data_IF_888481603149
#
_entry.id   IF_888481603149
#
_cell.length_a   1.000
_cell.length_b   1.000
_cell.length_c   1.000
_cell.angle_alpha   90.00
_cell.angle_beta   90.00
_cell.angle_gamma   90.00
#
_symmetry.space_group_name_H-M   'P 1'
#
loop_
_entity.id
_entity.type
_entity.pdbx_description
1 polymer ?
#
# COMPACT_ATOMS: atom_id res chain seq x y z
N UNK A 1 -2.57 -24.68 7.43
CA UNK A 1 -3.44 -23.41 6.99
C UNK A 1 -2.65 -22.38 7.00
N UNK A 2 -1.37 -21.07 7.66
CA UNK A 2 -1.18 -20.15 7.02
C UNK A 2 0.20 -20.20 5.77
N UNK A 3 0.55 -21.60 5.41
CA UNK A 3 1.75 -22.07 4.24
C UNK A 3 0.79 -22.23 2.94
N UNK A 4 -0.48 -22.21 3.48
CA UNK A 4 -1.49 -22.75 2.11
C UNK A 4 -2.26 -21.39 1.64
N UNK A 5 -2.36 -20.52 3.08
CA UNK A 5 -3.18 -19.09 2.68
C UNK A 5 -1.82 -17.82 1.99
N UNK A 6 -0.82 -18.54 2.44
CA UNK A 6 0.75 -17.22 1.66
C UNK A 6 1.08 -18.13 0.55
N UNK A 7 0.93 -19.25 0.06
CA UNK A 7 1.18 -19.63 -1.32
C UNK A 7 0.05 -18.82 -2.11
N UNK A 8 -1.65 -18.93 -1.55
CA UNK A 8 -2.52 -18.40 -2.23
C UNK A 8 -2.23 -16.75 -3.14
N UNK A 9 -1.89 -16.32 -1.90
CA UNK A 9 -1.78 -14.80 -1.85
C UNK A 9 -0.87 -14.60 -3.04
N UNK A 10 0.65 -15.51 -2.38
CA UNK A 10 1.76 -15.23 -3.58
C UNK A 10 0.92 -15.65 -5.29
N UNK A 11 0.59 -16.58 -5.06
CA UNK A 11 -0.56 -16.89 -6.64
C UNK A 11 -1.38 -15.91 -7.10
N UNK A 12 -2.00 -15.53 -6.24
CA UNK A 12 -3.16 -14.42 -6.76
C UNK A 12 -2.07 -12.91 -7.34
N UNK A 13 -1.09 -12.50 -6.71
CA UNK A 13 -0.24 -11.84 -6.42
C UNK A 13 0.39 -11.42 -8.44
N UNK A 14 0.99 -12.80 -8.59
CA UNK A 14 1.49 -13.26 -9.86
C UNK A 14 0.21 -13.30 -10.96
N UNK A 15 -1.38 -13.99 -10.38
CA UNK A 15 -1.92 -14.04 -12.03
C UNK A 15 -2.65 -13.02 -12.19
N UNK A 16 -2.58 -11.65 -11.16
CA UNK A 16 -3.55 -10.56 -11.27
C UNK A 16 -3.41 -9.96 -11.87
N UNK A 17 -1.45 -9.41 -12.53
CA UNK A 17 -1.56 -8.36 -13.74
C UNK A 17 -1.64 -9.17 -14.62
N UNK A 18 -1.60 -10.63 -14.29
CA UNK A 18 -1.56 -11.25 -15.96
C UNK A 18 -3.35 -11.27 -16.47
N UNK A 19 -4.36 -11.60 -15.22
CA UNK A 19 -5.33 -11.87 -15.49
C UNK A 19 -5.82 -10.16 -16.16
N UNK A 20 -5.35 -9.09 -15.41
CA UNK A 20 -6.02 -7.79 -15.48
C UNK A 20 -5.39 -7.52 -16.92
N UNK A 21 -4.01 -7.61 -17.49
CA UNK A 21 -3.38 -7.16 -18.64
C UNK A 21 -4.29 -8.34 -19.77
N UNK A 22 -5.02 -9.47 -19.63
CA UNK A 22 -5.50 -10.48 -20.49
C UNK A 22 -7.06 -10.15 -21.10
N UNK A 23 -7.54 -9.59 -19.74
CA UNK A 23 -8.90 -9.54 -19.54
C UNK A 23 -8.89 -7.86 -20.32
N UNK A 24 -7.74 -7.11 -20.27
CA UNK A 24 -8.27 -5.79 -20.91
C UNK A 24 -7.32 -5.86 -22.56
N UNK A 25 -6.54 -7.21 -22.73
CA UNK A 25 -6.33 -7.35 -23.79
C UNK A 25 -7.65 -8.22 -24.89
N UNK A 26 -8.44 -8.41 -24.64
CA UNK A 26 -9.47 -9.47 -25.21
C UNK A 26 -10.86 -9.13 -24.79
N UNK A 27 -11.12 -8.41 -24.12
CA UNK A 27 -12.53 -8.03 -23.70
C UNK A 27 -12.77 -6.06 -23.47
N UNK A 28 -14.21 -5.63 -23.75
CA UNK A 28 -13.88 -4.40 -23.56
C UNK A 28 -13.94 -3.71 -21.94
N UNK A 29 -13.63 -2.69 -22.09
CA UNK A 29 -13.28 -1.73 -20.84
C UNK A 29 -14.56 -2.10 -19.43
N UNK A 30 -15.98 -1.74 -20.45
CA UNK A 30 -16.84 -2.06 -19.73
C UNK A 30 -17.23 -3.68 -19.08
N UNK A 31 -16.51 -4.64 -19.90
CA UNK A 31 -16.79 -5.67 -19.31
C UNK A 31 -15.57 -5.90 -18.19
N UNK A 32 -14.75 -5.54 -17.89
CA UNK A 32 -13.40 -5.69 -17.24
C UNK A 32 -13.97 -4.62 -16.05
N UNK A 33 -14.81 -3.59 -16.31
CA UNK A 33 -15.00 -2.79 -15.29
C UNK A 33 -15.88 -3.12 -14.38
N UNK A 34 -16.90 -3.88 -15.25
CA UNK A 34 -17.95 -4.55 -14.82
C UNK A 34 -17.52 -5.92 -13.50
N UNK A 35 -17.04 -6.41 -13.71
CA UNK A 35 -15.82 -7.69 -12.90
C UNK A 35 -15.09 -7.43 -11.82
N UNK A 36 -14.53 -5.89 -12.20
CA UNK A 36 -13.77 -5.26 -10.94
C UNK A 36 -14.74 -4.67 -9.58
N UNK A 37 -15.86 -4.39 -10.50
CA UNK A 37 -16.88 -3.74 -9.70
C UNK A 37 -17.16 -5.01 -8.60
N UNK A 38 -17.62 -6.19 -9.72
CA UNK A 38 -18.60 -7.01 -8.82
C UNK A 38 -17.56 -7.63 -7.66
N UNK A 39 -16.67 -7.34 -8.01
CA UNK A 39 -14.98 -8.16 -6.94
C UNK A 39 -14.89 -7.34 -5.72
N UNK A 40 -15.35 -5.93 -6.15
CA UNK A 40 -15.29 -4.75 -4.90
C UNK A 40 -16.26 -4.76 -4.35
N UNK A 41 -17.64 -4.75 -4.58
CA UNK A 41 -18.88 -4.95 -3.67
C UNK A 41 -18.62 -5.67 -2.77
N UNK A 42 -18.66 -6.63 -2.74
CA UNK A 42 -18.73 -7.72 -1.57
C UNK A 42 -17.51 -7.28 -0.60
N UNK A 43 -16.66 -6.91 -0.79
CA UNK A 43 -15.08 -6.24 -0.10
C UNK A 43 -15.80 -5.35 0.64
N UNK A 44 -16.59 -4.31 -0.13
CA UNK A 44 -17.56 -2.65 0.62
C UNK A 44 -18.46 -3.45 1.52
N UNK A 45 -19.45 -4.18 1.11
CA UNK A 45 -20.35 -4.99 1.78
C UNK A 45 -19.90 -4.99 3.34
N UNK A 46 -18.95 -6.05 3.66
CA UNK A 46 -17.96 -6.69 4.43
C UNK A 46 -17.83 -4.98 5.25
N UNK A 47 -16.92 -4.43 4.77
CA UNK A 47 -16.21 -3.00 5.43
C UNK A 47 -17.01 -2.46 6.09
N UNK A 48 -18.72 -2.11 5.67
CA UNK A 48 -19.71 -1.28 5.69
C UNK A 48 -20.37 -2.15 7.37
N UNK A 49 -20.58 -3.54 7.21
CA UNK A 49 -21.09 -4.16 8.51
C UNK A 49 -20.06 -4.27 9.09
N UNK A 50 -18.58 -4.10 9.27
CA UNK A 50 -17.63 -4.11 10.57
C UNK A 50 -17.51 -3.44 10.96
N UNK A 51 -17.16 -2.00 10.48
CA UNK A 51 -16.79 -0.55 10.80
C UNK A 51 -17.65 -0.38 11.59
N UNK A 52 -17.17 0.52 12.93
CA UNK A 52 -17.97 0.76 13.89
C UNK A 52 -18.13 2.39 13.40
N UNK A 53 -19.42 3.40 12.90
CA UNK A 53 -20.05 4.20 12.27
C UNK A 53 -18.98 5.60 12.27
N UNK A 54 -18.05 5.65 13.43
CA UNK A 54 -17.35 6.66 13.99
C UNK A 54 -16.27 6.49 12.90
N UNK A 55 -15.48 5.59 12.38
CA UNK A 55 -14.74 5.12 11.66
C UNK A 55 -15.08 4.63 9.75
N UNK A 56 -16.27 4.62 9.38
CA UNK A 56 -16.85 4.18 8.41
C UNK A 56 -16.40 5.14 7.10
N UNK A 57 -16.40 7.11 6.96
CA UNK A 57 -16.29 7.85 6.73
C UNK A 57 -14.39 7.35 6.00
N UNK A 58 -13.42 7.67 6.87
CA UNK A 58 -12.02 7.13 6.53
C UNK A 58 -11.73 5.81 5.75
N UNK A 59 -12.42 4.30 5.95
CA UNK A 59 -12.18 3.24 5.62
C UNK A 59 -12.85 3.39 4.26
N UNK A 60 -14.18 3.85 4.11
CA UNK A 60 -14.97 4.15 3.00
C UNK A 60 -14.70 4.78 1.60
N UNK A 61 -14.42 5.88 1.96
CA UNK A 61 -13.70 7.18 1.04
C UNK A 61 -12.85 6.11 0.24
N UNK A 62 -11.90 5.22 0.19
CA UNK A 62 -11.06 5.25 -1.23
C UNK A 62 -11.75 3.71 -1.71
N UNK A 63 -11.95 3.11 -1.60
CA UNK A 63 -13.53 1.93 -1.86
C UNK A 63 -13.54 3.38 -3.11
N UNK A 64 -14.84 3.62 -2.74
CA UNK A 64 -15.87 4.52 -2.90
C UNK A 64 -15.32 5.19 -4.07
N UNK A 65 -14.39 6.02 -4.26
CA UNK A 65 -13.83 7.05 -5.15
C UNK A 65 -12.84 5.87 -6.60
N UNK A 66 -12.58 4.70 -6.00
CA UNK A 66 -12.27 3.57 -6.93
C UNK A 66 -13.57 3.61 -7.67
N UNK A 67 -14.62 2.88 -6.95
CA UNK A 67 -16.11 2.52 -7.51
C UNK A 67 -16.41 3.18 -8.28
N UNK A 68 -16.18 4.64 -8.09
CA UNK A 68 -16.81 5.65 -8.80
C UNK A 68 -15.90 5.79 -10.15
N UNK A 69 -14.30 5.73 -10.44
CA UNK A 69 -13.91 5.99 -11.51
C UNK A 69 -14.06 4.67 -12.39
N UNK A 70 -14.17 3.39 -12.00
CA UNK A 70 -14.44 2.45 -12.53
C UNK A 70 -16.26 2.22 -13.27
N UNK A 71 -16.90 2.79 -12.59
CA UNK A 71 -18.43 3.25 -13.24
C UNK A 71 -18.15 4.12 -14.30
N UNK A 72 -17.47 5.11 -14.39
CA UNK A 72 -17.34 6.26 -15.27
C UNK A 72 -16.80 5.41 -16.30
N UNK A 73 -15.66 3.86 -16.62
CA UNK A 73 -14.90 3.46 -17.14
C UNK A 73 -16.16 2.18 -17.91
N UNK A 74 -17.04 1.99 -17.19
CA UNK A 74 -18.07 0.62 -17.68
C UNK A 74 -19.26 1.87 -18.37
N UNK A 75 -19.50 3.38 -18.09
CA UNK A 75 -20.45 3.99 -19.21
C UNK A 75 -20.06 4.60 -20.03
N UNK A 76 -18.42 4.94 -20.11
CA UNK A 76 -18.14 5.39 -21.57
C UNK A 76 -17.10 4.66 -22.38
N UNK A 77 -17.31 3.10 -21.66
CA UNK A 77 -16.42 2.16 -22.04
C UNK A 77 -15.19 2.79 -22.31
N UNK A 78 -14.55 3.00 -21.85
CA UNK A 78 -13.04 3.63 -21.78
C UNK A 78 -12.12 2.99 -21.08
N UNK A 79 -11.27 2.25 -21.29
CA UNK A 79 -10.06 1.67 -20.62
C UNK A 79 -9.08 2.77 -19.66
N UNK A 80 -9.22 4.05 -20.18
CA UNK A 80 -8.36 4.87 -19.48
C UNK A 80 -8.85 5.29 -17.74
N UNK A 81 -9.85 4.82 -17.45
CA UNK A 81 -10.39 5.02 -16.29
C UNK A 81 -10.14 3.84 -15.45
N UNK A 82 -9.93 2.75 -15.68
CA UNK A 82 -9.19 1.55 -15.89
C UNK A 82 -7.67 1.81 -15.18
N UNK A 83 -7.04 2.56 -16.66
CA UNK A 83 -5.50 2.70 -16.30
C UNK A 83 -5.26 3.69 -15.30
N UNK A 84 -6.06 4.83 -14.99
CA UNK A 84 -5.80 5.76 -13.63
C UNK A 84 -6.22 5.49 -12.54
N UNK A 85 -6.92 4.36 -12.17
CA UNK A 85 -7.02 3.67 -10.82
C UNK A 85 -5.91 3.96 -10.09
N UNK A 86 -4.84 3.07 -10.36
CA UNK A 86 -3.89 3.04 -9.32
C UNK A 86 -2.92 4.12 -9.43
N UNK A 87 -3.19 5.44 -9.89
CA UNK A 87 -2.67 6.58 -10.11
C UNK A 87 -3.51 7.12 -9.00
N UNK A 88 -5.18 7.13 -9.02
CA UNK A 88 -5.79 7.58 -7.99
C UNK A 88 -5.44 7.05 -6.64
N UNK A 89 -5.23 5.81 -6.49
CA UNK A 89 -4.87 5.05 -5.38
C UNK A 89 -3.37 5.55 -4.35
N UNK A 90 -2.35 5.73 -5.35
CA UNK A 90 -1.48 6.84 -4.75
C UNK A 90 -1.76 7.76 -4.64
N UNK A 91 -2.29 9.08 -5.07
CA UNK A 91 -2.43 9.98 -4.87
C UNK A 91 -3.59 9.89 -3.62
N UNK A 92 -4.39 9.43 -3.78
CA UNK A 92 -5.13 9.66 -2.27
C UNK A 92 -4.11 9.10 -0.70
N UNK A 93 -3.53 7.88 -1.03
CA UNK A 93 -2.58 7.47 0.03
C UNK A 93 -1.78 8.74 0.14
N UNK A 94 -0.94 9.40 -0.62
CA UNK A 94 -0.09 10.58 -0.60
C UNK A 94 -1.32 11.53 0.15
N UNK A 95 -2.40 11.60 -0.67
CA UNK A 95 -2.89 12.47 0.25
C UNK A 95 -3.25 12.38 2.25
N UNK A 96 -3.50 11.54 2.00
CA UNK A 96 -3.59 10.61 3.54
C UNK A 96 -2.27 10.73 4.24
N UNK A 97 -1.22 10.39 4.14
CA UNK A 97 -0.36 10.42 4.74
C UNK A 97 0.63 11.75 4.72
N UNK A 98 0.64 12.25 3.39
CA UNK A 98 0.89 14.55 3.65
C UNK A 98 -0.21 14.98 4.67
N UNK A 99 -1.23 14.52 4.66
CA UNK A 99 -1.92 15.27 5.86
C UNK A 99 -2.09 14.96 7.15
N UNK A 100 -2.03 13.61 7.61
CA UNK A 100 -1.08 13.26 8.68
C UNK A 100 0.23 13.79 9.09
N UNK A 101 1.34 14.38 8.38
CA UNK A 101 2.11 15.26 8.84
C UNK A 101 1.90 16.68 9.23
N UNK A 102 0.36 16.96 8.86
CA UNK A 102 0.28 18.54 9.46
C UNK A 102 -0.60 18.19 10.82
N UNK A 103 -1.37 16.92 10.94
CA UNK A 103 -2.18 16.55 12.47
C UNK A 103 -1.05 16.07 13.49
N UNK A 104 -1.93 16.13 14.58
CA UNK A 104 -1.16 15.52 15.60
C UNK A 104 0.06 14.01 15.56
N UNK A 105 -0.45 13.33 14.77
CA UNK A 105 0.00 12.52 14.81
C UNK A 105 0.40 11.29 13.28
N UNK A 106 1.43 11.68 13.31
CA UNK A 106 1.58 10.74 11.65
C UNK A 106 1.37 9.48 11.21
N UNK A 107 1.29 9.24 10.37
CA UNK A 107 0.14 7.77 9.90
C UNK A 107 1.13 6.68 10.28
N UNK A 108 2.47 6.31 10.21
CA UNK A 108 3.85 5.34 10.56
C UNK A 108 3.45 5.16 12.04
N UNK A 109 3.51 6.60 12.75
CA UNK A 109 3.83 6.70 14.12
C UNK A 109 2.25 5.71 14.80
N UNK A 110 1.34 6.41 14.25
CA UNK A 110 0.12 5.52 14.70
C UNK A 110 0.19 3.70 14.80
N UNK A 111 0.53 3.71 13.83
CA UNK A 111 0.99 2.21 13.56
C UNK A 111 2.28 1.25 14.24
N UNK A 112 3.13 2.28 14.80
CA UNK A 112 4.45 1.98 15.66
C UNK A 112 3.95 1.67 16.99
N UNK A 113 2.82 2.37 17.38
CA UNK A 113 1.81 2.40 18.17
C UNK A 113 1.29 1.31 18.69
N UNK A 114 0.35 0.91 17.72
CA UNK A 114 0.04 -0.36 17.96
C UNK A 114 1.04 -1.72 18.77
N UNK A 115 1.94 -1.64 18.41
CA UNK A 115 3.11 -2.10 18.69
C UNK A 115 3.75 -2.08 20.02
N UNK A 116 4.42 -0.77 20.57
CA UNK A 116 4.84 0.23 21.22
C UNK A 116 4.15 1.62 21.60
N UNK A 117 3.29 1.32 22.37
CA UNK A 117 2.63 2.27 23.24
C UNK A 117 3.12 3.77 23.34
N UNK A 118 3.90 3.39 24.05
CA UNK A 118 4.74 4.39 24.64
C UNK A 118 6.08 5.17 23.74
N UNK A 119 5.72 5.57 22.61
CA UNK A 119 7.18 5.73 21.89
C UNK A 119 8.18 6.96 21.59
N UNK A 120 9.73 6.60 22.56
CA UNK A 120 10.17 7.66 22.67
C UNK A 120 10.25 8.57 21.72
N UNK A 121 10.79 10.18 22.17
CA UNK A 121 11.23 11.28 21.54
C UNK A 121 11.82 11.39 20.07
N UNK A 122 12.63 10.32 19.72
CA UNK A 122 13.69 10.12 19.17
C UNK A 122 12.77 8.48 18.18
N UNK A 123 12.45 7.73 18.64
CA UNK A 123 11.36 7.32 17.92
C UNK A 123 10.23 7.91 16.90
N UNK A 124 9.77 8.77 17.67
CA UNK A 124 8.42 9.36 17.07
C UNK A 124 9.21 10.47 15.69
N UNK A 125 10.11 10.97 16.08
CA UNK A 125 11.28 11.69 15.20
C UNK A 125 11.23 10.80 13.48
N UNK A 126 11.43 8.98 14.33
CA UNK A 126 11.62 8.82 12.64
C UNK A 126 10.51 8.32 12.38
N UNK A 127 9.75 7.64 12.61
CA UNK A 127 7.82 7.46 12.38
C UNK A 127 7.91 8.92 11.66
N UNK A 128 7.99 10.52 11.70
CA UNK A 128 7.76 11.44 11.11
C UNK A 128 8.29 11.21 9.72
N UNK A 129 9.85 10.75 9.67
CA UNK A 129 11.14 10.74 8.23
C UNK A 129 10.45 9.97 7.45
N UNK A 130 9.73 8.81 8.27
CA UNK A 130 9.31 7.33 7.41
C UNK A 130 7.89 7.44 6.59
N UNK A 131 6.99 8.50 7.15
CA UNK A 131 5.73 9.35 6.63
C UNK A 131 6.27 9.74 5.52
N UNK A 132 7.02 11.15 5.68
CA UNK A 132 8.04 11.94 4.38
C UNK A 132 8.21 10.96 3.53
N UNK A 133 9.27 9.71 4.07
CA UNK A 133 10.06 8.59 2.68
C UNK A 133 8.25 8.00 1.71
N UNK A 134 7.37 8.06 2.95
CA UNK A 134 6.04 7.40 1.81
C UNK A 134 5.14 7.91 0.78
N UNK A 135 5.35 9.64 1.37
CA UNK A 135 4.86 10.52 0.66
C UNK A 135 5.68 10.58 -0.78
N UNK A 136 6.76 10.70 -0.51
CA UNK A 136 7.72 10.75 -1.62
C UNK A 136 7.65 9.34 -2.86
N UNK A 137 7.55 8.39 -1.94
CA UNK A 137 7.64 7.20 -2.44
C UNK A 137 6.36 7.12 -3.58
N UNK A 138 4.61 7.84 -2.72
CA UNK A 138 3.95 7.72 -3.49
C UNK A 138 3.55 8.31 -4.50
N UNK A 139 4.11 9.71 -4.05
CA UNK A 139 4.20 11.09 -5.56
C UNK A 139 4.76 10.39 -6.62
N UNK A 140 5.81 9.55 -6.52
CA UNK A 140 6.95 9.11 -7.20
C UNK A 140 5.71 7.85 -8.06
N UNK A 141 5.80 7.29 -7.37
CA UNK A 141 4.57 5.79 -7.55
C UNK A 141 3.37 6.49 -8.88
N UNK A 142 2.81 7.28 -7.96
CA UNK A 142 1.67 7.80 -8.78
C UNK A 142 2.28 8.39 -10.19
N UNK A 143 3.42 9.03 -10.26
CA UNK A 143 3.96 9.63 -11.63
C UNK A 143 4.52 8.72 -12.70
N UNK A 144 4.89 7.61 -12.30
CA UNK A 144 5.62 6.58 -13.41
C UNK A 144 3.94 5.71 -13.25
N UNK A 145 3.25 5.55 -12.98
CA UNK A 145 2.01 4.96 -13.04
C UNK A 145 1.37 6.01 -14.33
N UNK A 146 0.80 7.18 -14.10
CA UNK A 146 0.36 7.89 -15.17
C UNK A 146 1.44 8.30 -16.21
N UNK A 147 2.37 7.89 -16.07
CA UNK A 147 3.32 7.48 -17.69
C UNK A 147 3.35 6.88 -18.13
N UNK A 148 3.05 5.85 -17.60
CA UNK A 148 3.06 4.32 -18.18
C UNK A 148 1.44 4.33 -19.06
N UNK A 149 0.54 4.63 -18.22
CA UNK A 149 -1.17 4.89 -18.68
C UNK A 149 -1.26 6.03 -20.20
N UNK A 150 -0.40 6.43 -19.79
CA UNK A 150 -0.19 7.54 -21.10
C UNK A 150 0.37 7.40 -22.14
N UNK A 151 1.90 6.49 -21.58
CA UNK A 151 2.90 6.11 -23.03
C UNK A 151 3.31 5.07 -23.46
N UNK A 152 3.12 4.28 -22.21
CA UNK A 152 3.76 2.79 -22.46
C UNK A 152 2.78 1.61 -23.03
N UNK A 153 3.20 0.77 -23.47
CA UNK A 153 2.60 -0.62 -24.06
C UNK A 153 1.62 -0.74 -22.69
N UNK A 154 0.27 -1.35 -22.84
CA UNK A 154 -0.60 -1.61 -21.62
C UNK A 154 0.41 -3.31 -20.92
N UNK A 155 1.18 -3.78 -21.39
CA UNK A 155 1.61 -4.83 -20.69
C UNK A 155 2.79 -4.38 -19.74
N UNK A 156 3.48 -3.21 -20.35
CA UNK A 156 4.03 -2.61 -19.23
C UNK A 156 3.72 -1.81 -18.22
N UNK A 157 2.75 -1.01 -18.21
CA UNK A 157 1.68 -0.54 -17.29
C UNK A 157 0.56 -1.84 -16.16
N UNK A 158 0.29 -2.97 -17.13
CA UNK A 158 0.27 -3.79 -16.48
C UNK A 158 1.07 -4.68 -15.05
N UNK A 159 2.51 -5.00 -15.94
CA UNK A 159 3.36 -5.04 -15.47
C UNK A 159 3.95 -4.28 -13.93
N UNK A 160 4.48 -3.19 -14.01
CA UNK A 160 4.34 -2.18 -13.28
C UNK A 160 3.60 -2.41 -12.16
N UNK A 161 2.11 -2.21 -12.48
CA UNK A 161 1.05 -2.01 -11.33
C UNK A 161 0.55 -3.38 -10.57
N UNK A 162 0.47 -4.19 -11.24
CA UNK A 162 0.79 -5.36 -10.66
C UNK A 162 1.56 -6.22 -10.16
N UNK A 163 3.12 -6.12 -10.02
CA UNK A 163 4.25 -6.64 -9.83
C UNK A 163 5.11 -5.79 -8.96
N UNK A 164 5.84 -4.52 -10.19
CA UNK A 164 6.68 -3.94 -9.32
C UNK A 164 6.50 -3.16 -8.25
N UNK A 165 5.45 -2.06 -8.63
CA UNK A 165 4.81 -1.55 -7.92
C UNK A 165 4.46 -2.46 -6.06
N UNK A 166 4.29 -3.37 -5.97
CA UNK A 166 3.95 -3.95 -4.49
C UNK A 166 5.34 -4.83 -3.74
N UNK A 167 5.93 -4.65 -5.59
CA UNK A 167 7.30 -4.89 -4.73
C UNK A 167 8.51 -4.04 -4.20
N UNK A 168 8.45 -2.62 -4.46
CA UNK A 168 8.79 -1.82 -4.23
C UNK A 168 8.25 -0.41 -2.77
N UNK A 169 6.93 -1.45 -2.92
CA UNK A 169 5.82 -1.25 -1.48
C UNK A 169 6.49 -2.24 -0.55
N UNK A 170 6.61 -3.26 -1.05
CA UNK A 170 7.19 -4.25 0.37
C UNK A 170 9.29 -3.84 0.71
N UNK A 171 9.81 -2.94 -0.55
CA UNK A 171 10.84 -3.01 -0.17
C UNK A 171 10.83 -1.86 0.83
N UNK A 172 9.91 -0.85 0.50
CA UNK A 172 10.10 0.11 1.77
C UNK A 172 9.54 0.06 3.12
N UNK A 173 8.53 -1.21 3.19
CA UNK A 173 8.28 -1.64 4.43
C UNK A 173 9.24 -2.32 5.36
N UNK A 174 10.42 -3.25 4.30
CA UNK A 174 11.54 -3.84 4.48
C UNK A 174 12.31 -2.68 5.13
N UNK A 175 12.92 -1.41 4.17
CA UNK A 175 13.84 -0.76 4.55
C UNK A 175 13.25 0.03 5.75
N UNK A 176 11.98 0.62 6.02
CA UNK A 176 11.56 1.57 7.32
C UNK A 176 12.19 0.40 8.42
N UNK A 177 11.34 -1.07 8.41
CA UNK A 177 12.05 -1.96 9.45
C UNK A 177 13.33 -1.99 10.29
N UNK A 178 13.98 -2.55 8.97
CA UNK A 178 15.42 -2.25 8.98
C UNK A 178 16.28 -1.21 9.90
N UNK A 179 15.62 -0.12 8.87
CA UNK A 179 16.88 1.38 10.02
C UNK A 179 16.40 1.22 11.04
N UNK A 180 14.69 1.13 11.46
CA UNK A 180 14.21 1.21 12.87
C UNK A 180 15.04 0.50 13.71
N UNK A 181 15.73 -1.04 13.41
CA UNK A 181 16.23 -1.77 13.93
C UNK A 181 17.59 -1.83 14.25
N UNK A 182 18.10 -0.92 13.12
CA UNK A 182 19.90 -0.95 12.69
C UNK A 182 19.43 0.78 14.15
N UNK A 183 19.00 1.60 14.09
CA UNK A 183 18.76 2.86 14.71
C UNK A 183 18.60 2.65 16.43
N UNK A 184 18.06 1.57 16.56
CA UNK A 184 17.22 1.61 18.10
C UNK A 184 18.00 0.60 18.63
N UNK A 185 18.47 -0.29 18.17
CA UNK A 185 18.86 -1.37 18.63
C UNK A 185 18.21 -2.69 19.76
N UNK A 186 16.93 -2.07 19.34
CA UNK A 186 16.32 -2.90 20.84
C UNK A 186 15.42 -4.33 19.66
N UNK A 187 15.95 -5.73 20.58
CA UNK A 187 15.81 -6.86 19.50
C UNK A 187 14.59 -7.51 20.74
N UNK A 188 13.46 -8.09 20.48
CA UNK A 188 13.09 -9.07 21.54
C UNK A 188 13.15 -10.33 21.18
N UNK A 189 12.84 -11.55 22.01
CA UNK A 189 13.16 -12.93 22.06
C UNK A 189 12.43 -13.48 20.50
N UNK A 190 12.10 -12.40 19.12
CA UNK A 190 11.95 -13.49 18.00
C UNK A 190 13.62 -14.23 17.39
N UNK A 191 13.17 -14.74 16.36
CA UNK A 191 14.01 -15.16 15.51
C UNK A 191 14.88 -14.70 14.64
N UNK A 192 13.97 -13.53 14.21
CA UNK A 192 14.68 -12.59 13.18
C UNK A 192 15.22 -11.33 14.28
N UNK A 193 14.75 -11.14 15.43
CA UNK A 193 15.18 -10.13 16.12
C UNK A 193 16.88 -10.97 16.65
N UNK A 194 16.85 -12.18 16.98
CA UNK A 194 18.56 -12.68 17.45
C UNK A 194 19.27 -12.64 16.07
N UNK A 195 18.92 -12.76 14.59
CA UNK A 195 19.62 -12.78 13.69
C UNK A 195 19.81 -10.88 13.49
N UNK A 196 18.93 -10.29 13.53
CA UNK A 196 19.16 -8.57 13.50
C UNK A 196 20.51 -8.29 14.43
N UNK A 197 20.25 -8.58 16.12
CA UNK A 197 20.85 -8.95 16.98
C UNK A 197 22.61 -9.19 16.34
N UNK A 198 22.91 -10.18 15.63
CA UNK A 198 24.20 -11.02 15.41
C UNK A 198 24.38 -9.64 14.29
N UNK A 199 23.86 -9.29 13.46
CA UNK A 199 24.32 -8.01 12.22
C UNK A 199 24.48 -6.81 13.01
N UNK A 200 23.84 -6.75 13.79
CA UNK A 200 24.01 -5.37 14.52
C UNK A 200 24.06 -5.41 15.93
N UNK A 201 24.65 -5.36 16.83
CA UNK A 201 25.13 -5.98 18.21
C UNK A 201 24.22 -4.61 18.90
N UNK A 202 23.62 -4.67 19.98
CA UNK A 202 22.84 -3.63 21.02
C UNK A 202 24.19 -3.05 21.62
N UNK A 203 23.30 -1.41 21.88
CA UNK A 203 23.88 -0.65 22.08
C UNK A 203 24.33 -1.04 24.18
N UNK A 204 25.37 -1.91 23.89
CA UNK A 204 25.33 -1.63 25.75
C UNK A 204 26.03 -0.05 26.08
N UNK A 205 25.08 0.22 27.44
CA UNK A 205 24.83 1.24 28.15
C UNK A 205 26.35 1.90 28.64
N UNK A 206 27.37 2.53 28.17
CA UNK A 206 28.37 3.05 28.52
C UNK A 206 29.02 3.83 27.19
N UNK A 207 28.74 5.25 27.71
CA UNK A 207 29.23 6.59 26.76
C UNK A 207 27.98 7.30 27.03
N UNK A 208 27.64 8.01 28.03
CA UNK A 208 27.13 9.06 28.47
C UNK A 208 27.43 9.57 29.59
#
# INVERSE_FOLDING_TARGET
>A
MRLVATTLNVLLALVYPFAVWWSLSHFGAREVGLVLIAVLLPALALRFRSAERAHLWPVLRLPLLVMGVLLLGVLFDDARYVLATPVLINLALLAAFASSLFGEMPIVERFARLQEPDLTEPKRAHCRQATVAWCVFFALNAAVTAALALAAPLSWWAAYTGGVAYGLMGLMFAGEYLVRHYRFREYGPGLHHRLLARLFPPRHGGDA
#
